data_IF_197054022653
#
_entry.id   IF_197054022653
#
_cell.length_a   1.000
_cell.length_b   1.000
_cell.length_c   1.000
_cell.angle_alpha   90.00
_cell.angle_beta   90.00
_cell.angle_gamma   90.00
#
_symmetry.space_group_name_H-M   'P 1'
#
loop_
_entity.id
_entity.type
_entity.pdbx_description
1 polymer ?
#
# COMPACT_ATOMS: atom_id res chain seq x y z
N UNK A 1 17.11 -0.16 11.55
CA UNK A 1 16.67 0.39 12.63
C UNK A 1 15.15 0.03 12.86
N UNK A 2 14.54 0.56 12.15
CA UNK A 2 13.19 0.59 12.62
C UNK A 2 12.73 -1.33 13.04
N UNK A 3 12.99 -2.21 12.13
CA UNK A 3 12.98 -3.79 12.13
C UNK A 3 13.63 -4.04 13.09
N UNK A 4 14.78 -3.40 13.73
CA UNK A 4 15.61 -3.98 14.60
C UNK A 4 15.28 -4.17 15.81
N UNK A 5 14.76 -2.69 16.55
CA UNK A 5 13.97 -2.58 17.71
C UNK A 5 12.65 -3.65 17.59
N UNK A 6 11.61 -3.55 16.40
CA UNK A 6 10.81 -4.17 16.48
C UNK A 6 10.33 -5.31 16.71
N UNK A 7 12.13 -6.12 16.44
CA UNK A 7 12.19 -7.95 16.54
C UNK A 7 13.16 -7.79 17.78
N UNK A 8 13.77 -6.62 18.43
CA UNK A 8 13.70 -7.07 19.55
C UNK A 8 12.85 -6.93 20.31
N UNK A 9 11.81 -6.61 20.71
CA UNK A 9 10.56 -6.37 21.61
C UNK A 9 9.75 -7.67 21.57
N UNK A 10 9.24 -7.89 20.37
CA UNK A 10 8.33 -8.28 20.03
C UNK A 10 8.62 -9.23 18.67
N UNK A 11 9.45 -10.59 18.54
CA UNK A 11 10.11 -11.11 17.67
C UNK A 11 9.11 -11.95 16.66
N UNK A 12 9.10 -11.65 15.38
CA UNK A 12 8.39 -12.49 14.14
C UNK A 12 8.76 -14.13 14.09
N UNK A 13 8.02 -14.43 14.47
CA UNK A 13 7.66 -15.81 13.71
C UNK A 13 7.98 -15.99 12.50
N UNK A 14 9.21 -15.80 11.99
CA UNK A 14 9.69 -16.11 10.19
C UNK A 14 9.61 -17.25 10.16
N UNK A 15 10.00 -17.91 11.24
CA UNK A 15 9.73 -19.48 10.61
C UNK A 15 7.98 -20.31 10.34
N UNK A 16 7.70 -19.95 11.48
CA UNK A 16 6.27 -20.34 11.07
C UNK A 16 5.24 -19.52 10.15
N UNK A 17 6.11 -18.13 9.71
CA UNK A 17 5.13 -17.79 8.60
C UNK A 17 6.01 -18.51 7.10
N UNK A 18 7.02 -19.06 7.29
CA UNK A 18 7.33 -20.05 6.16
C UNK A 18 7.30 -21.24 6.06
N UNK A 19 6.24 -21.79 6.90
CA UNK A 19 5.29 -23.12 7.12
C UNK A 19 3.84 -22.53 6.65
N UNK A 20 3.32 -21.27 6.74
CA UNK A 20 2.69 -21.23 6.30
C UNK A 20 2.09 -21.22 5.10
N UNK A 21 0.75 -22.37 5.00
CA UNK A 21 0.54 -22.68 3.58
C UNK A 21 -0.43 -20.84 2.65
N UNK A 22 -0.23 -20.09 3.87
CA UNK A 22 -0.77 -18.85 3.13
C UNK A 22 0.18 -17.87 2.33
N UNK A 23 -0.50 -17.16 1.19
CA UNK A 23 0.33 -16.35 0.92
C UNK A 23 0.19 -14.90 0.87
N UNK A 24 1.56 -14.17 1.47
CA UNK A 24 1.50 -12.56 1.57
C UNK A 24 2.12 -12.13 0.28
N UNK A 25 1.52 -11.35 -0.33
CA UNK A 25 1.60 -10.18 -1.45
C UNK A 25 1.46 -8.48 -1.11
N UNK A 26 2.79 -8.13 -0.96
CA UNK A 26 2.85 -6.49 -1.13
C UNK A 26 2.77 -6.07 -2.50
N UNK A 27 1.97 -4.50 -2.26
CA UNK A 27 2.09 -4.12 -3.28
C UNK A 27 2.75 -2.77 -3.11
N UNK A 28 3.84 -2.62 -3.93
CA UNK A 28 5.06 -1.53 -4.47
C UNK A 28 4.88 -0.50 -5.46
N UNK A 29 4.99 0.82 -5.62
CA UNK A 29 4.90 1.69 -6.37
C UNK A 29 6.60 1.40 -7.29
N UNK A 30 6.68 1.15 -8.49
CA UNK A 30 7.82 1.45 -9.00
C UNK A 30 8.29 3.01 -9.49
N UNK A 31 9.20 3.44 -8.73
CA UNK A 31 9.80 4.96 -9.27
C UNK A 31 9.59 5.35 -10.62
N UNK A 32 10.35 4.26 -11.27
CA UNK A 32 10.85 5.13 -12.92
C UNK A 32 9.30 4.57 -13.51
N UNK A 33 8.37 3.45 -13.61
CA UNK A 33 7.53 3.02 -14.55
C UNK A 33 6.18 4.00 -13.99
N UNK A 34 5.78 4.42 -12.36
CA UNK A 34 4.89 4.94 -11.38
C UNK A 34 4.05 3.64 -11.93
N UNK A 35 3.83 2.18 -11.81
CA UNK A 35 3.03 1.38 -12.06
C UNK A 35 3.14 0.72 -10.81
N UNK A 36 1.83 -0.11 -10.23
CA UNK A 36 2.16 -1.08 -9.38
C UNK A 36 2.89 -2.15 -9.31
N UNK A 37 3.95 -3.14 -8.55
CA UNK A 37 3.93 -4.23 -8.98
C UNK A 37 3.86 -4.72 -7.38
N UNK A 38 3.55 -6.51 -7.58
CA UNK A 38 3.14 -7.36 -6.65
C UNK A 38 4.16 -8.64 -6.73
N UNK A 39 4.72 -8.42 -5.37
CA UNK A 39 5.61 -9.34 -5.05
C UNK A 39 5.36 -10.25 -4.44
N UNK A 40 5.30 -11.80 -4.59
CA UNK A 40 4.91 -12.39 -3.65
C UNK A 40 6.12 -12.88 -2.46
N UNK A 41 5.17 -12.73 -1.00
CA UNK A 41 6.42 -12.81 -0.02
C UNK A 41 6.54 -14.62 0.32
N UNK A 42 8.32 -14.35 0.14
CA UNK A 42 8.10 -16.60 0.18
C UNK A 42 9.09 -16.42 1.27
N UNK A 43 10.01 -15.55 1.67
CA UNK A 43 10.96 -15.51 3.56
C UNK A 43 10.62 -13.87 3.52
N UNK A 44 10.00 -13.81 5.18
CA UNK A 44 10.07 -12.75 5.37
C UNK A 44 11.06 -11.90 5.57
N UNK A 45 12.17 -12.57 6.06
CA UNK A 45 13.69 -11.85 6.42
C UNK A 45 14.43 -11.32 5.24
N UNK A 46 14.29 -12.18 4.11
CA UNK A 46 15.23 -12.15 2.97
C UNK A 46 14.38 -11.02 1.82
N UNK A 47 13.29 -10.61 1.88
CA UNK A 47 12.23 -9.85 1.39
C UNK A 47 11.87 -8.47 2.38
N UNK A 48 12.37 -8.68 3.63
CA UNK A 48 11.88 -7.27 4.56
C UNK A 48 11.57 -5.95 3.89
N UNK A 49 12.85 -5.77 2.62
CA UNK A 49 12.99 -4.80 1.99
C UNK A 49 11.86 -4.33 1.42
N UNK A 50 10.71 -5.09 0.43
CA UNK A 50 10.03 -4.93 -0.20
C UNK A 50 8.99 -4.89 0.84
N UNK A 51 8.74 -5.40 1.90
CA UNK A 51 7.60 -5.15 2.99
C UNK A 51 8.22 -3.27 3.25
N UNK A 52 9.08 -2.94 3.36
CA UNK A 52 9.32 -1.41 3.91
C UNK A 52 9.09 -0.76 2.63
N UNK A 53 9.06 -1.28 1.42
CA UNK A 53 9.35 -0.33 0.57
C UNK A 53 7.59 -0.12 0.16
N UNK A 54 6.68 -1.28 0.77
CA UNK A 54 5.34 -1.13 0.73
C UNK A 54 4.70 -0.36 1.29
N UNK A 55 5.45 0.10 2.49
CA UNK A 55 5.08 1.59 3.49
C UNK A 55 5.77 2.41 3.56
N UNK A 56 6.78 3.06 2.74
CA UNK A 56 7.78 3.93 2.42
C UNK A 56 7.01 5.07 1.77
N UNK A 57 6.11 5.69 3.13
CA UNK A 57 5.85 7.06 2.53
C UNK A 57 6.54 8.07 1.81
N UNK A 58 5.80 8.71 0.40
CA UNK A 58 6.50 10.02 -0.43
C UNK A 58 7.37 11.06 1.21
N UNK A 59 7.97 12.00 1.06
CA UNK A 59 8.74 12.39 1.80
C UNK A 59 9.08 12.09 3.36
N UNK A 60 8.77 11.05 3.71
CA UNK A 60 8.56 10.91 5.14
C UNK A 60 9.58 9.39 4.81
N UNK A 61 9.72 8.73 4.45
CA UNK A 61 10.86 7.65 3.95
C UNK A 61 11.74 8.04 2.88
N UNK A 62 12.86 7.55 2.88
CA UNK A 62 13.73 7.39 1.71
C UNK A 62 13.39 6.59 0.34
N UNK A 63 13.79 6.43 -0.77
CA UNK A 63 13.21 5.65 -1.88
C UNK A 63 13.69 4.44 -1.57
N UNK A 64 13.43 2.98 -1.29
CA UNK A 64 13.71 1.84 -1.26
C UNK A 64 14.29 0.92 -2.38
N UNK A 65 15.96 0.64 -1.90
CA UNK A 65 15.91 -0.15 -3.60
C UNK A 65 15.73 -1.72 -3.70
N UNK A 66 15.34 -2.23 -3.96
CA UNK A 66 15.70 -3.52 -4.22
C UNK A 66 15.40 -4.43 -5.56
N UNK A 67 16.92 -5.30 -5.54
CA UNK A 67 17.20 -5.65 -6.79
C UNK A 67 17.57 -4.43 -7.94
N UNK A 68 18.23 -3.62 -7.45
CA UNK A 68 18.85 -2.31 -8.38
C UNK A 68 17.30 -1.06 -8.71
N UNK A 69 16.39 -1.85 -8.33
CA UNK A 69 14.67 -1.07 -8.84
C UNK A 69 14.42 0.00 -7.59
N UNK A 70 14.20 1.24 -8.25
CA UNK A 70 14.26 2.36 -6.72
C UNK A 70 12.09 1.76 -6.54
N UNK A 71 11.80 1.69 -5.13
CA UNK A 71 10.40 1.78 -4.93
C UNK A 71 10.05 2.79 -4.06
N UNK A 72 8.86 3.03 -3.84
CA UNK A 72 7.63 3.37 -2.79
C UNK A 72 6.82 2.82 -2.39
N UNK A 73 5.72 3.28 -1.36
CA UNK A 73 4.42 3.01 -0.88
C UNK A 73 3.43 2.30 -2.00
N UNK A 74 2.82 1.38 -1.82
CA UNK A 74 2.22 0.59 -3.09
C UNK A 74 0.83 1.33 -2.86
N UNK A 75 0.27 2.02 -2.19
CA UNK A 75 -1.04 3.22 -1.86
C UNK A 75 -0.49 4.21 -3.02
N UNK A 76 0.66 4.67 -3.98
CA UNK A 76 0.36 5.50 -4.38
C UNK A 76 -0.37 5.07 -5.95
N UNK A 77 0.16 3.46 -6.66
CA UNK A 77 -0.13 2.86 -7.73
C UNK A 77 -1.73 2.55 -7.66
N UNK A 78 -1.62 1.59 -6.62
CA UNK A 78 -2.95 0.76 -6.06
C UNK A 78 -2.60 0.77 -4.82
N UNK A 79 -3.45 1.37 -3.87
CA UNK A 79 -3.96 1.54 -2.85
C UNK A 79 -4.80 0.15 -2.17
N UNK A 80 -5.70 0.20 -2.62
CA UNK A 80 -6.44 -1.58 -2.29
C UNK A 80 -6.68 -2.01 -3.07
N UNK A 81 -5.83 -3.59 -3.56
CA UNK A 81 -5.40 -4.07 -4.18
C UNK A 81 -6.50 -4.98 -4.97
N UNK A 82 -7.88 -4.62 -4.93
CA UNK A 82 -9.01 -5.78 -5.16
C UNK A 82 -9.30 -6.43 -6.43
N UNK A 83 -8.71 -5.48 -7.18
CA UNK A 83 -9.26 -6.07 -8.96
C UNK A 83 -8.18 -7.04 -9.21
N UNK A 84 -6.23 -6.83 -8.26
CA UNK A 84 -5.23 -7.66 -8.99
C UNK A 84 -6.00 -9.06 -8.31
N UNK A 85 -6.60 -9.07 -6.88
CA UNK A 85 -7.45 -10.08 -5.97
C UNK A 85 -8.18 -11.43 -6.64
N UNK A 86 -9.18 -10.42 -7.50
CA UNK A 86 -10.26 -10.74 -8.25
C UNK A 86 -9.70 -11.20 -9.26
N UNK A 87 -8.68 -10.75 -10.58
CA UNK A 87 -7.73 -11.06 -11.20
C UNK A 87 -7.16 -12.16 -11.63
N UNK A 88 -6.65 -13.12 -9.89
CA UNK A 88 -6.07 -14.22 -9.70
C UNK A 88 -7.04 -15.30 -9.31
N UNK A 89 -8.23 -14.70 -9.53
CA UNK A 89 -9.18 -16.18 -9.26
C UNK A 89 -9.99 -16.21 -7.70
N UNK A 90 -9.35 -14.83 -7.12
CA UNK A 90 -10.10 -15.22 -5.85
C UNK A 90 -11.27 -14.77 -5.48
N UNK A 91 -12.40 -15.45 -5.54
CA UNK A 91 -13.83 -15.26 -5.08
C UNK A 91 -14.55 -14.78 -4.26
N UNK A 92 -13.52 -15.02 -2.95
CA UNK A 92 -13.98 -14.39 -1.65
C UNK A 92 -13.13 -13.59 -1.29
N UNK A 93 -13.56 -12.20 -0.98
CA UNK A 93 -12.41 -11.07 -0.93
C UNK A 93 -13.17 -10.54 0.52
N UNK A 94 -12.10 -10.00 1.33
CA UNK A 94 -12.71 -9.97 2.89
C UNK A 94 -11.52 -8.31 2.58
N UNK A 95 -11.47 -7.01 2.75
CA UNK A 95 -11.37 -6.02 2.39
C UNK A 95 -11.35 -5.07 3.70
N UNK A 96 -10.18 -4.81 4.32
CA UNK A 96 -9.92 -3.97 5.52
C UNK A 96 -9.95 -2.83 5.01
N UNK A 97 -10.40 -1.76 5.55
CA UNK A 97 -10.53 -0.16 5.76
C UNK A 97 -10.41 0.18 6.64
N UNK A 98 -9.36 1.28 6.60
CA UNK A 98 -8.88 1.95 8.04
C UNK A 98 -9.75 3.37 7.80
N UNK A 99 -10.37 3.64 7.20
CA UNK A 99 -11.38 4.77 6.93
C UNK A 99 -12.78 4.73 6.57
N UNK A 100 -13.56 5.20 7.53
CA UNK A 100 -15.14 4.83 7.36
C UNK A 100 -15.60 5.34 5.98
N UNK A 101 -17.17 5.00 5.81
CA UNK A 101 -17.76 4.91 4.35
C UNK A 101 -17.60 6.41 3.39
N UNK A 102 -17.65 7.63 4.39
CA UNK A 102 -17.85 8.84 4.14
C UNK A 102 -16.46 9.27 3.73
N UNK A 103 -14.86 8.84 3.94
CA UNK A 103 -13.64 9.51 3.97
C UNK A 103 -13.64 9.61 2.43
N UNK A 104 -13.24 10.38 1.76
CA UNK A 104 -12.62 10.95 0.37
C UNK A 104 -11.53 11.05 0.55
N UNK A 105 -10.20 10.64 -0.57
CA UNK A 105 -9.05 11.42 -0.05
C UNK A 105 -9.28 12.55 -1.09
N UNK A 106 -8.48 13.92 -0.66
CA UNK A 106 -8.14 15.06 -0.88
C UNK A 106 -6.35 14.77 -1.73
N UNK A 107 -6.39 16.11 -2.40
CA UNK A 107 -5.24 16.47 -3.40
C UNK A 107 -4.46 16.97 -2.00
N UNK A 108 -3.01 16.52 -2.28
CA UNK A 108 -1.93 17.00 -1.42
C UNK A 108 -1.33 18.28 -1.59
N UNK A 109 -1.37 19.05 -0.82
CA UNK A 109 -0.80 20.61 -0.76
C UNK A 109 1.14 20.70 -0.85
N UNK A 110 1.53 19.11 -0.68
CA UNK A 110 2.72 19.02 -0.72
C UNK A 110 3.40 19.03 -2.25
N UNK A 111 2.77 19.27 -3.23
CA UNK A 111 3.34 19.30 -4.79
C UNK A 111 4.64 19.71 -5.45
N UNK A 112 4.81 21.10 -4.78
CA UNK A 112 6.23 21.41 -4.89
C UNK A 112 7.56 20.74 -4.78
N UNK A 113 7.01 20.60 -3.23
CA UNK A 113 8.41 19.84 -2.49
C UNK A 113 8.61 18.46 -3.13
N UNK A 114 7.20 17.47 -3.37
CA UNK A 114 7.45 16.14 -4.08
C UNK A 114 8.01 16.45 -5.51
N UNK A 115 7.81 17.56 -6.38
CA UNK A 115 8.35 17.28 -7.27
C UNK A 115 9.92 17.85 -7.66
N UNK A 116 10.22 18.46 -6.52
CA UNK A 116 11.47 19.15 -6.24
C UNK A 116 12.41 18.16 -5.91
N UNK A 117 11.76 16.92 -5.01
CA UNK A 117 12.40 15.67 -4.38
C UNK A 117 12.68 14.43 -5.57
N UNK A 118 11.37 14.03 -6.30
CA UNK A 118 11.30 13.25 -7.54
C UNK A 118 11.22 13.76 -8.79
N UNK A 119 12.04 14.51 -9.18
CA UNK A 119 12.36 15.36 -10.44
C UNK A 119 12.33 14.33 -11.69
N UNK A 120 13.38 13.07 -11.15
CA UNK A 120 14.07 12.62 -11.65
C UNK A 120 12.98 11.15 -12.15
N UNK A 121 11.90 11.05 -11.33
CA UNK A 121 10.72 10.33 -11.34
C UNK A 121 9.14 10.69 -12.28
N UNK A 122 9.73 11.15 -13.16
CA UNK A 122 8.08 11.98 -13.84
C UNK A 122 7.01 10.67 -13.86
N UNK A 123 7.18 9.83 -14.11
CA UNK A 123 5.93 8.43 -14.38
C UNK A 123 5.21 8.56 -12.35
N UNK A 124 6.33 8.51 -11.48
CA UNK A 124 6.00 8.60 -9.98
C UNK A 124 4.98 9.80 -9.99
N UNK A 125 5.71 11.20 -10.33
CA UNK A 125 4.81 12.15 -10.05
C UNK A 125 3.50 12.11 -10.42
N UNK A 126 3.57 11.87 -11.82
CA UNK A 126 1.97 11.54 -12.20
C UNK A 126 1.38 11.09 -11.78
N UNK A 127 1.54 9.71 -11.07
CA UNK A 127 0.93 8.54 -10.05
C UNK A 127 0.51 9.43 -8.64
N UNK A 128 1.62 10.20 -7.85
CA UNK A 128 1.00 11.18 -6.42
C UNK A 128 -0.31 12.50 -7.04
N UNK A 129 0.02 12.79 -8.43
CA UNK A 129 -0.93 14.05 -8.83
C UNK A 129 -2.32 13.21 -8.66
N UNK A 130 -2.59 12.14 -9.59
CA UNK A 130 -3.97 11.34 -9.68
C UNK A 130 -4.25 10.71 -8.44
N UNK A 131 -3.79 10.71 -7.34
CA UNK A 131 -3.70 9.30 -6.39
C UNK A 131 -4.98 9.89 -5.78
N UNK A 132 -5.50 11.00 -5.33
CA UNK A 132 -6.97 11.29 -4.51
C UNK A 132 -7.86 10.63 -5.93
N UNK A 133 -7.80 10.93 -7.06
CA UNK A 133 -9.05 10.32 -7.92
C UNK A 133 -8.73 8.59 -8.07
N UNK A 134 -7.88 8.52 -7.95
CA UNK A 134 -7.65 6.83 -7.90
C UNK A 134 -8.06 6.13 -6.50
N UNK A 135 -7.86 6.72 -5.72
CA UNK A 135 -8.39 6.41 -4.41
C UNK A 135 -9.68 6.50 -4.18
N UNK A 136 -10.76 7.22 -4.61
CA UNK A 136 -11.88 7.82 -4.64
C UNK A 136 -12.32 6.71 -5.64
N UNK A 137 -12.00 6.44 -6.81
CA UNK A 137 -12.57 5.25 -7.47
C UNK A 137 -12.77 4.17 -6.92
N UNK A 138 -11.62 3.82 -6.73
CA UNK A 138 -11.46 2.45 -5.56
C UNK A 138 -12.60 2.36 -4.37
N UNK A 139 -12.67 2.76 -3.90
CA UNK A 139 -13.56 3.42 -2.65
C UNK A 139 -15.16 3.13 -3.39
N UNK A 140 -15.47 3.48 -4.53
CA UNK A 140 -16.54 3.97 -5.36
C UNK A 140 -17.04 1.85 -6.10
N UNK A 141 -15.68 1.64 -6.84
CA UNK A 141 -15.90 0.23 -7.32
C UNK A 141 -16.25 -0.86 -6.13
N UNK A 142 -15.41 -0.16 -4.60
CA UNK A 142 -15.69 -1.61 -3.29
C UNK A 142 -17.28 -1.35 -3.15
N UNK A 143 -17.79 -0.14 -3.03
CA UNK A 143 -19.14 -0.22 -2.58
C UNK A 143 -19.94 -0.85 -3.52
N UNK A 144 -19.55 -1.23 -4.81
CA UNK A 144 -20.85 -1.51 -5.91
C UNK A 144 -20.90 -2.97 -5.76
N UNK A 145 -18.98 -3.71 -4.99
CA UNK A 145 -18.77 -5.10 -4.91
C UNK A 145 -19.69 -4.91 -3.75
N UNK A 146 -19.66 -4.63 -2.95
CA UNK A 146 -20.21 -4.71 -1.44
C UNK A 146 -21.44 -5.00 -1.22
N UNK A 147 -22.66 -3.55 -2.62
CA UNK A 147 -23.75 -4.49 -2.39
C UNK A 147 -24.38 -5.05 -3.03
N UNK A 148 -23.53 -5.85 -4.64
CA UNK A 148 -23.71 -7.37 -4.99
C UNK A 148 -23.17 -8.41 -4.18
N UNK A 149 -22.80 -7.99 -2.66
CA UNK A 149 -22.49 -8.84 -2.14
C UNK A 149 -20.84 -9.96 -2.92
N UNK A 150 -20.25 -9.27 -3.44
CA UNK A 150 -18.91 -9.57 -3.80
C UNK A 150 -17.74 -9.90 -3.41
N UNK A 151 -17.61 -8.77 -2.13
CA UNK A 151 -16.51 -8.72 -1.27
C UNK A 151 -17.42 -8.52 0.05
N UNK A 152 -16.41 -8.65 1.07
CA UNK A 152 -16.93 -8.24 2.66
C UNK A 152 -16.02 -6.94 3.18
N UNK A 153 -16.38 -5.85 3.33
CA UNK A 153 -15.70 -4.86 3.83
C UNK A 153 -15.65 -4.76 5.22
N UNK A 154 -14.69 -4.71 5.95
CA UNK A 154 -14.38 -4.21 7.46
C UNK A 154 -13.98 -2.82 7.82
N UNK A 155 -14.85 -1.88 8.23
CA UNK A 155 -14.49 -0.35 7.98
C UNK A 155 -14.79 -0.32 9.43
N UNK A 156 -14.30 1.58 10.25
CA UNK A 156 -14.84 1.99 11.46
C UNK A 156 -16.02 2.26 10.74
N UNK A 157 -16.92 2.54 11.55
CA UNK A 157 -18.39 2.93 11.90
C UNK A 157 -18.52 4.46 12.24
N UNK A 158 -17.24 5.11 12.12
CA UNK A 158 -17.41 6.83 12.18
C UNK A 158 -16.08 6.94 11.86
N UNK A 159 -15.48 8.19 11.76
CA UNK A 159 -14.24 8.56 11.39
C UNK A 159 -13.04 8.48 12.43
N UNK A 160 -11.96 7.77 12.32
CA UNK A 160 -11.58 7.85 13.41
C UNK A 160 -10.52 9.05 13.64
N UNK A 161 -10.41 9.66 15.26
CA UNK A 161 -9.52 10.68 14.95
C UNK A 161 -8.10 10.96 16.16
N UNK A 162 -7.59 10.48 14.60
CA UNK A 162 -6.08 10.45 15.22
C UNK A 162 -5.41 11.60 14.30
N UNK A 163 -4.54 12.20 15.71
CA UNK A 163 -3.36 13.13 15.03
C UNK A 163 -2.24 12.50 14.23
N UNK A 164 -1.85 13.46 13.61
CA UNK A 164 -0.65 12.76 12.92
C UNK A 164 0.57 12.43 13.96
N UNK A 165 0.23 13.32 14.92
CA UNK A 165 1.52 13.63 15.54
C UNK A 165 1.52 13.35 17.52
N UNK A 166 0.42 12.86 17.68
CA UNK A 166 0.42 11.89 19.11
C UNK A 166 1.32 10.09 19.03
#
# INVERSE_FOLDING_TARGET
>A
MFNDVANALIPVDYAGFNRCDGNLTVVVTNCVTGQPEYHKIHDLWKERRLIAASSALPLMSPVIFYRGVPYLDGGLSDPIPIRRSILQGHKRNVVILTRDATYRKHKTSLMPLLRLKYAKYPALLRRIVSRDLLYNRILDYLARLEEAGEVFLIRPGAPVKISKFE
#
